data_IF_028399102055
#
_entry.id   IF_028399102055
#
_cell.length_a   1.000
_cell.length_b   1.000
_cell.length_c   1.000
_cell.angle_alpha   90.00
_cell.angle_beta   90.00
_cell.angle_gamma   90.00
#
_symmetry.space_group_name_H-M   'P 1'
#
loop_
_entity.id
_entity.type
_entity.pdbx_description
1 polymer ?
#
# COMPACT_ATOMS: atom_id res chain seq x y z
N UNK A 1 5.24 -9.03 -15.89
CA UNK A 1 5.26 -8.12 -16.37
C UNK A 1 6.31 -7.05 -15.81
N UNK A 2 6.57 -5.80 -16.55
CA UNK A 2 7.53 -5.20 -16.76
C UNK A 2 7.51 -4.67 -14.95
N UNK A 3 8.39 -5.00 -13.92
CA UNK A 3 8.63 -4.43 -12.76
C UNK A 3 9.29 -2.79 -12.54
N UNK A 4 8.06 -2.29 -12.01
CA UNK A 4 8.49 -0.94 -11.87
C UNK A 4 9.73 -0.51 -10.95
N UNK A 5 10.74 -0.59 -11.18
CA UNK A 5 12.25 -0.66 -10.50
C UNK A 5 12.17 0.53 -9.64
N UNK A 6 11.57 0.57 -8.34
CA UNK A 6 11.66 2.18 -7.71
C UNK A 6 13.45 2.14 -7.50
N UNK A 7 13.38 3.78 -7.46
CA UNK A 7 14.76 3.33 -7.20
C UNK A 7 15.51 3.17 -5.61
N UNK A 8 16.92 2.85 -5.88
CA UNK A 8 17.13 1.92 -4.74
C UNK A 8 17.02 1.07 -3.89
N UNK A 9 17.14 -0.08 -4.71
CA UNK A 9 16.81 -1.48 -3.99
C UNK A 9 15.81 -2.16 -3.50
N UNK A 10 14.38 -1.61 -4.45
CA UNK A 10 13.21 -2.11 -4.13
C UNK A 10 12.35 -2.10 -5.13
N UNK A 11 11.46 -2.62 -5.67
CA UNK A 11 10.46 -2.58 -6.69
C UNK A 11 8.85 -2.78 -6.23
N UNK A 12 8.13 -2.34 -6.94
CA UNK A 12 6.63 -2.24 -7.06
C UNK A 12 6.11 -3.39 -7.27
N UNK A 13 5.29 -4.89 -6.45
CA UNK A 13 5.39 -6.07 -7.21
C UNK A 13 3.48 -5.66 -7.84
N UNK A 14 3.83 -5.94 -9.06
CA UNK A 14 2.32 -5.81 -9.36
C UNK A 14 1.24 -6.88 -9.57
N UNK A 15 1.59 -8.43 -9.28
CA UNK A 15 0.53 -8.97 -8.98
C UNK A 15 -0.18 -8.80 -7.24
N UNK A 16 1.06 -8.50 -5.77
CA UNK A 16 0.50 -7.77 -4.69
C UNK A 16 -0.19 -6.87 -4.94
N UNK A 17 0.16 -5.63 -5.66
CA UNK A 17 0.30 -3.89 -5.29
C UNK A 17 1.24 -3.86 -4.29
N UNK A 18 2.36 -4.30 -3.84
CA UNK A 18 3.15 -4.04 -2.39
C UNK A 18 4.55 -3.86 -3.31
N UNK A 19 5.09 -3.03 -2.13
CA UNK A 19 6.40 -2.66 -2.11
C UNK A 19 7.72 -3.92 -1.92
N UNK A 20 8.59 -4.48 -2.17
CA UNK A 20 9.12 -5.73 -2.56
C UNK A 20 10.94 -4.95 -2.11
N UNK A 21 11.92 -5.29 -1.24
CA UNK A 21 13.08 -4.98 -0.85
C UNK A 21 13.82 -6.05 -2.12
N UNK A 22 14.58 -5.63 -3.04
CA UNK A 22 15.47 -6.18 -3.89
C UNK A 22 17.25 -6.49 -3.17
N UNK A 23 17.77 -5.32 -2.90
CA UNK A 23 18.96 -4.72 -2.35
C UNK A 23 18.65 -4.18 -0.87
N UNK A 24 18.93 -4.94 0.28
CA UNK A 24 18.61 -4.07 1.38
C UNK A 24 19.88 -3.38 2.10
N UNK A 25 20.73 -3.56 1.65
CA UNK A 25 22.04 -2.06 1.85
C UNK A 25 21.65 -1.39 0.83
N UNK A 26 21.13 -1.33 -0.54
CA UNK A 26 21.18 -0.30 -1.18
C UNK A 26 20.05 0.45 -0.83
N UNK A 27 18.82 0.06 -0.28
CA UNK A 27 17.71 0.17 0.38
C UNK A 27 18.23 1.13 1.43
N UNK A 28 18.41 0.84 2.69
CA UNK A 28 18.94 1.31 4.27
C UNK A 28 19.58 2.57 3.39
N UNK A 29 20.84 2.50 2.54
CA UNK A 29 22.09 3.57 2.45
C UNK A 29 20.91 4.73 1.83
N UNK A 30 19.73 4.51 1.02
CA UNK A 30 19.16 5.88 0.71
C UNK A 30 17.81 6.32 1.35
N UNK A 31 17.97 5.45 2.95
CA UNK A 31 16.48 6.24 3.95
C UNK A 31 17.33 7.01 4.08
N UNK A 32 18.57 7.32 4.54
CA UNK A 32 19.40 8.09 5.50
C UNK A 32 18.76 8.12 6.97
N UNK A 33 18.58 9.23 8.29
CA UNK A 33 18.12 8.87 9.57
C UNK A 33 16.41 9.09 9.22
N UNK A 34 15.84 7.74 8.36
CA UNK A 34 14.44 8.07 8.51
C UNK A 34 14.33 6.92 9.94
N UNK A 35 13.37 7.61 11.06
CA UNK A 35 13.24 7.00 11.83
C UNK A 35 12.46 5.62 12.01
N UNK A 36 11.81 5.53 10.88
CA UNK A 36 10.73 4.68 10.30
C UNK A 36 11.21 3.01 9.53
N UNK A 37 12.70 3.68 9.21
CA UNK A 37 14.01 2.67 8.69
C UNK A 37 13.48 1.31 8.92
N UNK A 38 13.44 1.16 9.56
CA UNK A 38 13.96 -0.74 10.53
C UNK A 38 12.34 -1.33 10.23
N UNK A 39 11.00 -0.20 10.18
CA UNK A 39 10.16 -1.12 9.70
C UNK A 39 9.46 -1.01 8.11
N UNK A 40 10.59 -0.35 8.08
CA UNK A 40 10.31 -0.26 6.87
C UNK A 40 10.79 -1.72 5.87
N UNK A 41 11.50 -1.66 6.88
CA UNK A 41 12.87 -3.19 5.96
C UNK A 41 12.18 -4.13 6.38
N UNK A 42 11.29 -4.07 7.46
CA UNK A 42 10.94 -5.31 8.02
C UNK A 42 9.55 -5.86 7.27
N UNK A 43 8.79 -4.98 7.18
CA UNK A 43 7.77 -4.56 5.93
C UNK A 43 7.56 -5.46 4.81
N UNK A 44 8.56 -4.71 4.11
CA UNK A 44 8.65 -4.53 2.67
C UNK A 44 9.87 -6.27 2.49
N UNK A 45 10.50 -6.45 3.30
CA UNK A 45 10.84 -7.68 3.65
C UNK A 45 10.14 -8.95 3.70
N UNK A 46 8.83 -9.10 3.74
CA UNK A 46 7.46 -9.85 4.10
C UNK A 46 7.55 -10.76 5.47
N UNK A 47 8.22 -9.64 6.48
CA UNK A 47 8.36 -9.97 7.81
C UNK A 47 7.31 -8.86 8.79
N UNK A 48 5.88 -8.94 8.36
CA UNK A 48 5.01 -8.20 9.09
C UNK A 48 4.69 -7.98 10.50
N UNK A 49 5.05 -9.66 11.35
CA UNK A 49 5.01 -10.13 12.60
C UNK A 49 5.91 -9.33 13.29
N UNK A 50 7.35 -8.95 12.95
CA UNK A 50 8.37 -8.21 13.48
C UNK A 50 8.21 -7.10 13.33
N UNK A 51 7.66 -6.83 11.98
CA UNK A 51 7.00 -5.21 12.06
C UNK A 51 6.09 -4.82 13.40
N UNK A 52 5.33 -5.91 13.36
CA UNK A 52 4.55 -5.38 14.46
C UNK A 52 4.11 -4.15 15.94
N UNK A 53 5.66 -5.01 16.86
CA UNK A 53 5.46 -4.28 18.09
C UNK A 53 6.60 -2.46 17.69
N UNK A 54 7.00 -2.82 16.95
CA UNK A 54 7.84 -1.21 15.87
C UNK A 54 6.43 -0.73 15.98
N UNK A 55 5.30 -0.93 15.19
CA UNK A 55 4.48 -0.14 14.47
C UNK A 55 3.86 0.69 15.81
N UNK A 56 2.97 -0.43 16.74
CA UNK A 56 2.88 -0.52 18.36
C UNK A 56 3.19 0.69 18.84
N UNK A 57 4.40 0.70 19.10
CA UNK A 57 5.47 1.77 20.02
C UNK A 57 5.33 2.74 18.97
N UNK A 58 5.26 3.11 17.76
CA UNK A 58 5.24 4.62 16.91
C UNK A 58 4.07 5.34 17.09
N UNK A 59 2.78 4.37 17.32
CA UNK A 59 1.29 4.84 17.07
C UNK A 59 1.24 5.16 19.20
N UNK A 60 1.73 4.12 19.79
CA UNK A 60 1.88 4.64 21.36
C UNK A 60 2.00 6.16 21.46
N UNK A 61 3.07 6.92 21.30
CA UNK A 61 3.64 7.92 21.61
C UNK A 61 2.77 8.98 20.96
N UNK A 62 3.65 9.55 19.98
CA UNK A 62 2.60 10.98 19.17
C UNK A 62 2.15 10.25 18.02
N UNK A 63 1.49 9.48 17.29
CA UNK A 63 1.20 9.14 16.19
C UNK A 63 1.39 10.29 15.12
N UNK A 64 2.12 10.40 14.50
CA UNK A 64 1.95 11.33 12.44
C UNK A 64 0.87 10.13 11.90
N UNK A 65 0.38 10.86 11.09
CA UNK A 65 -0.25 10.05 9.61
C UNK A 65 0.23 9.40 9.15
N UNK A 66 1.65 9.34 9.16
CA UNK A 66 2.90 8.57 8.75
C UNK A 66 2.60 6.98 9.17
N UNK A 67 2.69 7.37 10.52
CA UNK A 67 2.89 6.14 11.58
C UNK A 67 1.79 5.17 11.85
N UNK A 68 0.55 5.84 11.47
CA UNK A 68 -0.96 5.47 11.32
C UNK A 68 -1.19 4.62 10.19
N UNK A 69 -0.70 5.13 9.19
CA UNK A 69 -0.51 4.45 7.58
C UNK A 69 0.75 3.33 7.68
N UNK A 70 1.65 3.12 7.98
CA UNK A 70 2.95 1.84 8.63
C UNK A 70 2.30 1.38 9.28
N UNK A 71 1.18 1.91 10.64
CA UNK A 71 0.53 0.42 11.33
C UNK A 71 -0.34 -0.05 10.37
N UNK A 72 -1.31 0.66 9.75
CA UNK A 72 -2.45 0.12 8.84
C UNK A 72 -1.67 -0.80 7.81
N UNK A 73 -0.60 -0.72 7.12
CA UNK A 73 0.03 -1.34 6.35
C UNK A 73 0.71 -2.68 7.20
N UNK A 74 1.55 -2.68 7.83
CA UNK A 74 1.27 -3.99 9.13
C UNK A 74 0.35 -5.15 9.07
N UNK A 75 -1.15 -4.42 9.45
CA UNK A 75 -2.28 -4.61 10.06
C UNK A 75 -2.45 -5.56 8.17
N UNK A 76 -2.62 -4.71 7.26
CA UNK A 76 -2.73 -5.73 6.26
C UNK A 76 -1.99 -7.00 5.63
N UNK A 77 -0.95 -6.68 5.70
CA UNK A 77 0.13 -8.26 5.49
C UNK A 77 -0.19 -8.64 6.49
N UNK A 78 -0.28 -8.30 8.08
CA UNK A 78 -0.77 -9.61 9.06
C UNK A 78 -2.35 -10.75 8.40
N UNK A 79 -3.36 -9.97 7.44
CA UNK A 79 -4.30 -10.35 6.93
C UNK A 79 -5.51 -9.45 8.07
N UNK A 80 -5.46 -8.72 9.17
CA UNK A 80 -6.30 -8.20 9.85
C UNK A 80 -6.46 -7.13 8.67
N UNK A 81 -7.25 -7.38 8.07
CA UNK A 81 -7.39 -5.82 6.77
C UNK A 81 -8.71 -5.31 7.56
N UNK A 82 -9.96 -5.60 8.29
CA UNK A 82 -10.99 -4.87 8.46
C UNK A 82 -9.59 -3.76 9.35
N UNK A 83 -8.90 -4.13 10.26
CA UNK A 83 -8.67 -2.95 10.79
C UNK A 83 -7.78 -2.09 10.38
N UNK A 84 -6.74 -2.48 9.49
CA UNK A 84 -6.17 -1.62 8.49
C UNK A 84 -6.82 -1.03 7.26
N UNK A 85 -7.91 -1.53 7.11
CA UNK A 85 -9.14 -0.30 6.27
C UNK A 85 -10.33 0.38 7.21
N UNK A 86 -10.49 0.42 8.45
CA UNK A 86 -10.63 1.33 9.49
C UNK A 86 -10.02 2.59 9.76
N UNK A 87 -8.47 2.04 9.94
CA UNK A 87 -7.11 3.46 10.07
C UNK A 87 -6.98 4.11 8.59
N UNK A 88 -7.20 3.62 7.49
CA UNK A 88 -7.50 4.42 6.06
C UNK A 88 -8.62 4.55 6.15
N UNK A 89 -9.44 4.47 6.53
CA UNK A 89 -11.21 5.26 6.34
C UNK A 89 -10.59 6.25 7.09
N UNK A 90 -9.88 6.70 8.09
CA UNK A 90 -9.54 8.03 9.11
C UNK A 90 -8.96 8.59 8.74
N UNK A 91 -8.26 7.93 8.13
CA UNK A 91 -6.52 9.17 7.62
C UNK A 91 -7.23 9.41 6.19
N UNK A 92 -8.22 8.88 5.16
CA UNK A 92 -8.52 9.61 4.20
C UNK A 92 -9.57 10.62 4.37
N UNK A 93 -10.63 10.44 5.54
CA UNK A 93 -11.57 11.60 6.15
C UNK A 93 -10.72 12.78 6.95
N UNK A 94 -9.69 12.54 7.41
CA UNK A 94 -8.65 13.82 7.68
C UNK A 94 -7.76 13.97 6.67
N UNK A 95 -7.33 13.55 5.22
CA UNK A 95 -6.97 14.30 4.57
C UNK A 95 -7.59 14.69 3.34
N UNK A 96 -8.86 14.97 3.69
CA UNK A 96 -9.77 15.33 2.08
C UNK A 96 -9.28 16.60 2.06
N UNK A 97 -9.34 16.64 0.32
CA UNK A 97 -9.04 18.42 0.04
C UNK A 97 -7.41 18.92 0.48
N UNK A 98 -6.70 17.83 0.71
CA UNK A 98 -5.13 18.20 0.99
C UNK A 98 -4.20 17.38 -0.21
N UNK A 99 -2.85 17.62 -0.53
CA UNK A 99 -2.21 16.51 -1.41
C UNK A 99 -1.87 15.38 -0.60
N UNK A 100 -2.18 15.33 0.03
CA UNK A 100 -1.92 13.29 1.06
C UNK A 100 -3.64 12.60 0.85
N UNK A 101 -4.71 13.39 0.56
CA UNK A 101 -5.97 12.40 0.03
C UNK A 101 -5.42 10.82 -0.74
N UNK A 102 -5.18 11.59 -1.61
CA UNK A 102 -4.59 10.59 -2.95
C UNK A 102 -3.50 9.55 -2.58
N UNK A 103 -2.42 9.80 -1.36
CA UNK A 103 -2.02 8.81 -0.86
C UNK A 103 -2.79 7.84 0.16
N UNK A 104 -3.56 8.55 1.28
CA UNK A 104 -4.31 7.75 2.21
C UNK A 104 -5.70 6.77 1.30
N UNK A 105 -6.18 7.17 0.05
CA UNK A 105 -6.92 7.00 -1.05
C UNK A 105 -6.24 5.41 -1.11
N UNK A 106 -5.20 5.61 -2.13
CA UNK A 106 -4.64 4.63 -2.63
C UNK A 106 -3.93 3.13 -1.42
N UNK A 107 -3.94 3.88 -0.52
CA UNK A 107 -3.33 2.81 0.38
C UNK A 107 -4.58 2.02 1.02
N UNK A 108 -5.80 3.08 1.05
CA UNK A 108 -6.94 2.12 1.04
C UNK A 108 -7.73 1.08 0.23
N UNK A 109 -7.98 1.22 -0.96
CA UNK A 109 -7.51 0.13 -2.16
C UNK A 109 -6.77 -0.72 -2.06
N UNK A 110 -5.24 -0.26 -1.57
CA UNK A 110 -4.43 -1.23 -1.45
C UNK A 110 -5.35 -2.74 -0.07
N UNK A 111 -5.70 -1.71 1.26
CA UNK A 111 -6.34 -2.71 1.76
C UNK A 111 -7.49 -3.59 1.73
N UNK A 112 -8.53 -2.96 0.75
CA UNK A 112 -9.56 -3.51 0.33
C UNK A 112 -9.24 -4.83 -0.55
N UNK A 113 -8.06 -4.20 -1.20
CA UNK A 113 -7.79 -5.37 -2.49
C UNK A 113 -7.18 -6.59 -1.53
N UNK A 114 -6.62 -6.37 -0.28
CA UNK A 114 -5.81 -7.07 0.75
C UNK A 114 -6.95 -8.10 0.82
N UNK A 115 -8.10 -7.30 1.35
CA UNK A 115 -9.51 -7.67 2.26
C UNK A 115 -10.05 -8.89 1.19
N UNK A 116 -10.11 -8.77 -0.73
CA UNK A 116 -10.59 -9.77 -1.47
C UNK A 116 -12.06 -8.41 -1.66
N UNK A 117 -12.33 -7.48 -1.07
CA UNK A 117 -13.41 -6.11 -1.35
C UNK A 117 -12.82 -5.76 -2.66
N UNK A 118 -12.76 -6.49 -3.29
CA UNK A 118 -12.49 -5.87 -5.13
C UNK A 118 -12.88 -4.75 -5.56
N UNK A 119 -14.17 -4.59 -5.57
CA UNK A 119 -15.21 -3.61 -6.20
C UNK A 119 -14.85 -2.28 -5.53
N UNK A 120 -14.62 -2.18 -3.82
CA UNK A 120 -13.89 -1.32 -2.68
C UNK A 120 -12.42 -0.70 -3.11
N UNK A 121 -11.96 -1.99 -3.71
CA UNK A 121 -10.79 -1.65 -3.59
C UNK A 121 -10.68 -0.50 -5.00
N UNK A 122 -11.17 -0.90 -6.18
CA UNK A 122 -11.73 -0.51 -7.83
C UNK A 122 -12.06 1.13 -7.28
N UNK A 123 -13.07 1.63 -6.84
CA UNK A 123 -13.23 2.54 -6.34
C UNK A 123 -12.33 3.05 -5.53
N UNK A 124 -11.61 3.21 -5.08
CA UNK A 124 -10.67 3.54 -4.18
C UNK A 124 -9.13 4.24 -5.35
N UNK A 125 -9.28 2.66 -5.84
CA UNK A 125 -7.82 3.37 -6.79
C UNK A 125 -8.29 4.14 -7.61
N UNK A 126 -9.52 4.13 -8.89
CA UNK A 126 -9.91 5.25 -9.31
C UNK A 126 -10.03 6.66 -9.24
N UNK A 127 -10.37 6.58 -7.54
CA UNK A 127 -10.48 8.07 -6.57
C UNK A 127 -9.11 8.08 -7.01
N UNK A 128 -8.45 7.93 -6.42
CA UNK A 128 -6.71 8.11 -5.76
C UNK A 128 -5.98 8.63 -7.83
N UNK A 129 -6.40 7.85 -8.37
CA UNK A 129 -6.12 7.90 -9.54
C UNK A 129 -6.00 9.47 -10.48
N UNK A 130 -7.61 9.15 -10.47
CA UNK A 130 -8.68 11.04 -10.41
C UNK A 130 -7.43 12.40 -9.59
N UNK A 131 -7.72 12.14 -8.15
CA UNK A 131 -6.79 12.93 -7.47
C UNK A 131 -5.75 13.48 -7.87
N UNK A 132 -4.60 11.86 -7.91
CA UNK A 132 -3.14 12.12 -8.79
C UNK A 132 -3.23 12.61 -10.00
N UNK A 133 -3.72 12.60 -10.92
CA UNK A 133 -3.88 13.28 -12.33
C UNK A 133 -4.51 14.91 -12.13
N UNK A 134 -5.38 14.64 -11.29
CA UNK A 134 -6.02 16.48 -11.26
C UNK A 134 -4.73 17.65 -10.90
N UNK A 135 -3.96 16.73 -9.74
CA UNK A 135 -2.90 17.47 -9.17
C UNK A 135 -1.76 17.38 -9.73
N UNK A 136 -1.78 16.59 -11.19
CA UNK A 136 -0.48 16.65 -11.77
C UNK A 136 0.71 15.96 -11.15
N UNK A 137 0.49 14.93 -10.22
CA UNK A 137 1.52 13.94 -9.20
C UNK A 137 2.39 13.44 -10.52
N UNK A 138 3.49 13.12 -10.11
CA UNK A 138 4.41 12.20 -10.89
C UNK A 138 4.03 11.40 -11.31
N UNK A 139 4.36 10.80 -12.96
CA UNK A 139 4.38 9.88 -13.31
C UNK A 139 3.94 8.62 -12.82
N UNK A 140 4.92 8.20 -12.36
CA UNK A 140 5.42 7.25 -11.71
C UNK A 140 4.17 6.86 -10.46
N UNK A 141 3.61 7.91 -9.90
CA UNK A 141 2.28 7.56 -8.78
C UNK A 141 1.12 7.51 -9.63
N UNK A 142 0.98 8.27 -10.66
CA UNK A 142 0.14 8.02 -11.94
C UNK A 142 -0.13 6.87 -12.06
N UNK A 143 0.77 6.00 -12.89
CA UNK A 143 1.22 5.12 -13.27
C UNK A 143 0.43 3.84 -12.39
N UNK A 144 0.91 4.35 -11.48
CA UNK A 144 1.00 2.79 -9.93
C UNK A 144 -0.67 3.02 -9.56
N UNK A 145 -1.34 3.71 -9.41
CA UNK A 145 -2.64 3.90 -9.46
C UNK A 145 -3.44 3.84 -10.45
N UNK A 146 -3.52 3.95 -11.76
CA UNK A 146 -3.48 3.05 -13.46
C UNK A 146 -3.49 1.42 -13.07
N UNK A 147 -2.54 0.93 -12.57
CA UNK A 147 -1.84 -0.34 -12.86
C UNK A 147 -3.25 -1.25 -11.75
N UNK A 148 -2.98 -0.51 -10.85
CA UNK A 148 -4.02 -0.79 -9.54
C UNK A 148 -5.19 -0.96 -9.89
N UNK A 149 -5.75 -0.25 -9.83
CA UNK A 149 -7.73 0.04 -10.79
C UNK A 149 -7.38 -1.13 -11.80
N UNK A 150 -6.48 -1.12 -13.46
CA UNK A 150 -6.66 -2.51 -14.09
C UNK A 150 -6.73 -3.49 -13.88
N UNK A 151 -5.92 -3.56 -12.79
CA UNK A 151 -5.55 -5.13 -11.48
C UNK A 151 -6.92 -5.72 -10.73
N UNK A 152 -7.70 -4.53 -10.44
CA UNK A 152 -9.13 -4.57 -9.76
C UNK A 152 -10.29 -5.05 -11.00
N UNK A 153 -10.20 -4.28 -11.86
CA UNK A 153 -11.10 -4.57 -12.58
C UNK A 153 -10.49 -6.24 -13.33
N UNK A 154 -9.85 -6.34 -14.12
CA UNK A 154 -9.58 -7.57 -14.30
C UNK A 154 -9.89 -8.96 -13.52
N UNK A 155 -9.67 -8.02 -12.49
CA UNK A 155 -10.67 -9.25 -11.29
C UNK A 155 -11.45 -9.21 -10.73
N UNK A 156 -12.51 -8.62 -10.91
CA UNK A 156 -13.98 -8.41 -10.98
C UNK A 156 -14.33 -8.74 -12.50
N UNK A 157 -13.87 -8.94 -13.20
CA UNK A 157 -14.67 -9.51 -14.62
C UNK A 157 -13.75 -10.73 -14.92
N UNK A 158 -13.37 -11.52 -13.71
CA UNK A 158 -12.70 -12.70 -14.26
C UNK A 158 -11.45 -13.27 -14.61
N UNK A 159 -10.85 -12.15 -15.57
CA UNK A 159 -9.78 -12.51 -16.10
C UNK A 159 -7.95 -12.29 -15.68
N UNK A 160 -8.09 -11.65 -14.59
CA UNK A 160 -7.27 -12.20 -13.70
C UNK A 160 -7.45 -12.59 -11.66
N UNK A 161 -6.71 -13.79 -11.21
CA UNK A 161 -7.41 -14.00 -9.85
C UNK A 161 -6.58 -12.95 -9.33
N UNK A 162 -7.33 -12.63 -8.44
CA UNK A 162 -6.85 -11.59 -6.90
C UNK A 162 -6.13 -12.74 -5.91
N UNK A 163 -5.08 -11.94 -5.36
CA UNK A 163 -3.86 -13.10 -4.46
C UNK A 163 -4.74 -13.96 -3.54
N UNK A 164 -6.06 -13.78 -2.81
CA UNK A 164 -6.35 -14.40 -1.96
C UNK A 164 -7.42 -15.79 -2.46
N UNK A 165 -7.63 -15.22 -3.46
CA UNK A 165 -8.69 -16.27 -4.96
C UNK A 165 -8.48 -17.75 -4.54
N UNK A 166 -8.58 -18.87 -4.10
CA UNK A 166 -8.20 -20.25 -3.40
C UNK A 166 -9.05 -20.86 -4.08
N UNK A 167 -9.92 -20.84 -4.83
CA UNK A 167 -11.24 -21.10 -5.97
C UNK A 167 -10.38 -21.55 -7.21
N UNK A 168 -9.15 -21.08 -8.22
CA UNK A 168 -8.76 -21.19 -9.04
C UNK A 168 -7.92 -22.03 -9.18
N UNK A 169 -7.30 -22.72 -7.86
CA UNK A 169 -5.90 -23.51 -7.82
C UNK A 169 -6.38 -25.32 -8.03
N UNK A 170 -7.04 -25.20 -8.90
CA UNK A 170 -7.41 -26.58 -9.28
C UNK A 170 -7.89 -27.08 -10.65
#
# INVERSE_FOLDING_TARGET
MPTVTGGSGWHFDSDTLLPVIDDEAAFRAAQGDDPTLELLVLLWSRRPGSALPIARDLVGSRPTPRHRALHADVLRDLGRTAEAIDIYDSLVAETAGTPREAVMTQHLGKAHWSAGNVSEALVAFERALTLRTEAGAPEDLVASSREARDRARRALDGTAPWPGDTRRLK
#
